data_IF_200215351957
#
_entry.id   IF_200215351957
#
_cell.length_a   1.000
_cell.length_b   1.000
_cell.length_c   1.000
_cell.angle_alpha   90.00
_cell.angle_beta   90.00
_cell.angle_gamma   90.00
#
_symmetry.space_group_name_H-M   'P 1'
#
loop_
_entity.id
_entity.type
_entity.pdbx_description
1 polymer ?
#
# COMPACT_ATOMS: atom_id res chain seq x y z
N UNK A 1 -64.50 7.93 36.57
CA UNK A 1 -63.48 7.39 37.44
C UNK A 1 -62.38 6.70 35.47
N UNK A 2 -61.39 8.01 35.25
CA UNK A 2 -61.35 7.44 33.80
C UNK A 2 -59.99 7.02 34.08
N UNK A 3 -59.15 5.98 33.71
CA UNK A 3 -58.33 5.50 33.90
C UNK A 3 -57.22 5.86 32.37
N UNK A 4 -55.97 6.73 32.77
CA UNK A 4 -55.37 7.04 31.18
C UNK A 4 -54.03 6.53 31.63
N UNK A 5 -53.88 5.67 30.46
CA UNK A 5 -52.83 4.49 30.26
C UNK A 5 -51.55 5.80 29.74
N UNK A 6 -50.41 5.94 29.71
CA UNK A 6 -49.12 6.24 29.08
C UNK A 6 -48.71 5.26 28.32
N UNK A 7 -48.92 5.60 26.57
CA UNK A 7 -48.32 4.64 25.80
C UNK A 7 -46.71 5.25 25.75
N UNK A 8 -45.72 4.58 26.33
CA UNK A 8 -44.41 4.76 26.11
C UNK A 8 -43.88 4.34 24.89
N UNK A 9 -43.28 5.00 24.03
CA UNK A 9 -42.60 4.78 22.41
C UNK A 9 -41.05 4.71 23.25
N UNK A 10 -40.79 3.32 22.82
CA UNK A 10 -39.84 3.19 22.62
C UNK A 10 -39.14 3.23 21.46
N UNK A 11 -38.12 4.56 21.08
CA UNK A 11 -36.88 5.17 20.32
C UNK A 11 -36.30 3.79 20.32
N UNK A 12 -35.97 3.41 19.30
CA UNK A 12 -35.03 2.70 18.80
C UNK A 12 -33.90 3.14 18.00
N UNK A 13 -33.04 3.64 18.73
CA UNK A 13 -32.00 4.07 18.03
C UNK A 13 -31.28 3.24 17.00
N UNK A 14 -31.39 2.70 16.06
CA UNK A 14 -30.26 2.45 15.24
C UNK A 14 -29.15 2.93 15.15
N UNK A 15 -27.74 2.46 15.88
CA UNK A 15 -26.78 2.99 15.42
C UNK A 15 -26.41 2.52 13.94
N UNK A 16 -26.36 2.98 12.82
CA UNK A 16 -25.10 2.41 11.57
C UNK A 16 -23.78 1.84 12.30
N UNK A 17 -23.89 0.94 11.68
CA UNK A 17 -22.48 -0.13 11.67
C UNK A 17 -21.35 0.69 10.60
N UNK A 18 -20.83 1.26 11.08
CA UNK A 18 -19.71 2.15 10.22
C UNK A 18 -18.65 1.36 9.80
N UNK A 19 -18.75 0.18 8.96
CA UNK A 19 -17.77 -1.06 8.18
C UNK A 19 -16.58 -0.05 8.13
N UNK A 20 -15.97 -0.15 8.96
CA UNK A 20 -14.27 -0.08 8.74
C UNK A 20 -14.07 -0.28 7.25
N UNK A 21 -14.29 0.63 6.14
CA UNK A 21 -13.20 0.19 4.62
C UNK A 21 -12.21 0.28 4.85
N UNK A 22 -11.08 -0.62 4.80
CA UNK A 22 -9.73 -0.60 4.49
C UNK A 22 -9.05 0.01 3.67
N UNK A 23 -8.42 1.19 4.37
CA UNK A 23 -7.93 2.58 3.87
C UNK A 23 -6.45 2.15 2.70
N UNK A 24 -7.28 1.97 1.79
CA UNK A 24 -5.50 1.96 1.03
C UNK A 24 -5.11 3.19 0.37
N UNK A 25 -3.31 2.79 1.05
CA UNK A 25 -2.91 4.49 0.77
C UNK A 25 -1.89 4.55 -0.53
N UNK A 26 -1.88 5.79 -0.96
CA UNK A 26 -1.23 5.86 -1.75
C UNK A 26 -0.01 5.79 -1.46
N UNK A 27 0.79 5.36 -2.63
CA UNK A 27 2.45 5.26 -2.57
C UNK A 27 3.05 6.64 -2.46
N UNK A 28 2.07 7.32 -3.05
CA UNK A 28 2.63 8.70 -3.45
C UNK A 28 2.64 9.19 -2.40
N UNK A 29 1.87 9.16 -0.76
CA UNK A 29 1.71 9.96 0.02
C UNK A 29 2.45 9.48 1.00
N UNK A 30 3.37 8.50 0.93
CA UNK A 30 4.06 8.11 1.64
C UNK A 30 5.48 9.05 1.81
N UNK A 31 6.00 9.76 3.08
CA UNK A 31 7.13 10.10 3.40
C UNK A 31 8.77 9.15 3.62
N UNK A 32 9.60 9.53 3.11
CA UNK A 32 10.39 9.07 3.27
C UNK A 32 11.54 10.25 4.01
N UNK A 33 12.04 9.23 5.55
CA UNK A 33 12.68 10.27 6.13
C UNK A 33 14.13 10.06 5.86
N UNK A 34 15.12 11.22 5.48
CA UNK A 34 16.53 11.23 5.15
C UNK A 34 17.21 10.58 6.23
N UNK A 35 18.22 9.69 6.44
CA UNK A 35 19.38 9.85 7.60
C UNK A 35 20.31 11.05 7.48
N UNK A 36 20.02 11.66 9.00
CA UNK A 36 20.97 12.87 9.39
C UNK A 36 22.45 11.67 9.73
N UNK A 37 22.22 10.99 10.84
CA UNK A 37 23.34 11.02 11.34
C UNK A 37 23.83 8.92 11.59
N UNK A 38 24.25 8.22 11.46
CA UNK A 38 24.73 6.98 12.05
C UNK A 38 25.93 6.88 12.72
N UNK A 39 25.98 6.36 13.82
CA UNK A 39 27.08 5.62 14.83
C UNK A 39 27.20 4.49 14.92
N UNK A 40 28.14 4.00 14.09
CA UNK A 40 28.38 2.26 13.94
C UNK A 40 29.04 1.83 15.46
N UNK A 41 28.63 1.10 16.31
CA UNK A 41 29.43 0.25 17.64
C UNK A 41 30.10 -0.89 17.22
N UNK A 42 31.69 -0.97 17.72
CA UNK A 42 31.80 -2.80 17.51
C UNK A 42 31.16 -3.69 17.77
N UNK A 43 30.13 -3.91 18.85
CA UNK A 43 29.50 -4.56 18.85
C UNK A 43 28.50 -5.24 18.09
N UNK A 44 28.39 -4.20 16.87
CA UNK A 44 27.28 -4.59 15.91
C UNK A 44 25.93 -3.75 15.92
N UNK A 45 25.76 -3.18 16.65
CA UNK A 45 24.94 -1.94 17.11
C UNK A 45 25.21 -0.94 16.23
N UNK A 46 24.03 -0.42 15.88
CA UNK A 46 23.94 1.47 15.48
C UNK A 46 22.52 2.45 16.02
N UNK A 47 23.48 3.54 16.46
CA UNK A 47 22.41 4.79 16.76
C UNK A 47 22.14 5.23 15.48
N UNK A 48 21.11 5.40 14.95
CA UNK A 48 20.48 5.94 13.70
C UNK A 48 19.76 7.20 14.12
N UNK A 49 20.14 8.36 13.07
CA UNK A 49 19.21 9.47 13.80
C UNK A 49 18.11 9.99 12.01
N UNK A 50 17.24 9.94 12.41
CA UNK A 50 16.59 10.45 11.09
C UNK A 50 16.44 12.09 11.08
N UNK A 51 15.94 12.96 10.09
CA UNK A 51 15.86 13.97 10.51
C UNK A 51 15.55 14.78 9.19
N UNK A 52 14.39 15.41 8.94
CA UNK A 52 13.98 16.45 7.93
C UNK A 52 12.55 16.64 7.86
N UNK A 53 12.40 17.88 7.27
CA UNK A 53 11.02 18.63 6.99
C UNK A 53 10.68 17.66 5.62
N UNK A 54 9.28 17.39 6.58
CA UNK A 54 8.11 16.30 5.72
C UNK A 54 6.88 16.72 5.68
N UNK A 55 6.18 16.46 5.01
CA UNK A 55 4.93 16.94 4.70
C UNK A 55 4.18 16.08 5.19
N UNK A 56 2.97 17.08 6.23
CA UNK A 56 1.94 17.04 7.14
C UNK A 56 0.85 17.02 6.52
N UNK A 57 -0.28 15.63 6.79
CA UNK A 57 -1.68 15.76 5.74
C UNK A 57 -2.05 17.20 6.97
N UNK A 58 -3.42 17.29 6.18
CA UNK A 58 -4.78 18.17 6.79
C UNK A 58 -4.89 17.89 8.47
N UNK A 59 -4.91 16.52 8.89
CA UNK A 59 -4.77 16.47 10.17
C UNK A 59 -4.00 16.27 11.40
N UNK A 60 -2.81 16.86 10.47
CA UNK A 60 -1.50 16.85 11.27
C UNK A 60 -1.01 15.74 11.09
N UNK A 61 -0.67 14.45 10.49
CA UNK A 61 -0.31 13.16 10.27
C UNK A 61 0.53 13.37 9.10
N UNK A 62 1.85 12.79 9.50
CA UNK A 62 2.95 12.35 8.62
C UNK A 62 2.78 10.55 8.56
N UNK A 63 2.86 9.73 7.47
CA UNK A 63 2.87 8.53 7.32
C UNK A 63 4.40 8.34 6.66
N UNK A 64 5.43 7.57 7.18
CA UNK A 64 6.54 7.13 6.74
C UNK A 64 6.28 5.66 6.38
N UNK A 65 7.06 5.29 4.94
CA UNK A 65 6.88 4.28 4.23
C UNK A 65 7.99 3.28 4.80
N UNK A 66 8.46 3.56 6.03
CA UNK A 66 9.27 2.30 6.58
C UNK A 66 8.81 2.53 8.03
N UNK A 67 8.75 1.13 8.81
CA UNK A 67 8.56 1.05 10.08
C UNK A 67 10.37 0.47 10.64
N UNK A 68 10.68 1.39 11.14
CA UNK A 68 12.29 0.68 11.68
C UNK A 68 12.26 -0.30 12.41
N UNK A 69 13.13 -1.11 12.84
CA UNK A 69 13.18 -1.87 13.37
C UNK A 69 14.25 -1.85 15.23
N UNK A 70 13.60 -1.14 15.40
CA UNK A 70 14.94 -0.28 16.78
C UNK A 70 15.00 -2.12 17.86
N UNK A 71 15.90 -1.58 18.44
CA UNK A 71 16.32 -2.58 19.50
C UNK A 71 14.90 -2.13 20.77
N UNK A 72 14.42 -3.08 21.27
CA UNK A 72 13.12 -2.98 22.20
C UNK A 72 13.93 -1.43 23.36
N UNK A 73 12.79 -0.54 23.70
CA UNK A 73 13.21 0.67 24.28
C UNK A 73 14.15 1.79 23.66
N UNK A 74 14.74 1.78 22.64
CA UNK A 74 15.39 2.67 22.16
C UNK A 74 15.01 3.74 20.56
N UNK A 75 13.47 3.32 20.84
CA UNK A 75 12.58 4.65 19.74
C UNK A 75 12.13 5.70 20.43
N UNK A 76 12.80 6.95 19.85
CA UNK A 76 12.54 7.89 20.07
C UNK A 76 12.12 9.06 19.27
N UNK A 77 10.65 9.15 18.56
CA UNK A 77 10.50 10.09 17.76
C UNK A 77 10.00 11.40 17.89
N UNK A 78 10.62 12.41 17.93
CA UNK A 78 9.97 13.56 18.31
C UNK A 78 9.82 14.87 16.75
N UNK A 79 8.97 15.82 17.56
CA UNK A 79 9.48 17.20 16.85
C UNK A 79 10.46 18.14 17.11
N UNK A 80 11.30 18.66 15.70
CA UNK A 80 12.07 19.61 15.58
C UNK A 80 11.81 20.73 15.74
N UNK A 81 10.68 20.99 15.18
CA UNK A 81 9.69 22.15 15.66
C UNK A 81 9.34 22.29 16.94
N UNK A 82 9.82 23.93 17.70
CA UNK A 82 9.23 24.42 18.58
C UNK A 82 7.88 24.78 19.36
N UNK A 83 6.91 24.53 18.46
CA UNK A 83 6.05 24.69 18.88
C UNK A 83 4.87 23.35 18.38
N UNK A 84 5.67 22.47 17.65
CA UNK A 84 4.85 21.29 17.19
C UNK A 84 4.71 20.46 18.19
N UNK A 85 3.75 19.48 18.67
CA UNK A 85 3.83 18.46 19.78
C UNK A 85 3.69 17.04 18.85
N UNK A 86 4.17 16.15 19.15
CA UNK A 86 3.99 14.87 18.81
C UNK A 86 3.34 14.35 19.43
N UNK A 87 1.72 13.93 19.14
CA UNK A 87 0.58 13.66 19.86
C UNK A 87 0.61 12.01 20.03
N UNK A 88 0.88 11.38 19.04
CA UNK A 88 0.87 9.75 18.24
C UNK A 88 1.66 9.02 17.86
N UNK A 89 2.11 8.01 18.03
CA UNK A 89 3.03 7.33 17.34
C UNK A 89 2.69 5.39 16.78
N UNK A 90 2.09 5.19 16.13
CA UNK A 90 1.15 4.55 15.71
C UNK A 90 1.50 3.42 14.69
N UNK A 91 2.56 2.14 15.04
CA UNK A 91 2.84 1.16 13.60
C UNK A 91 1.13 0.41 13.39
N UNK A 92 1.27 0.63 11.95
CA UNK A 92 0.27 -0.14 11.66
C UNK A 92 0.87 -0.74 9.77
N UNK A 93 0.40 -2.23 9.35
CA UNK A 93 0.40 -2.81 8.63
C UNK A 93 -0.89 -2.31 7.54
N UNK A 94 -0.71 -1.96 6.53
CA UNK A 94 -1.51 -1.24 5.61
C UNK A 94 -1.45 -1.51 4.26
N UNK A 95 -2.39 -1.73 3.62
CA UNK A 95 -2.32 -1.92 2.49
C UNK A 95 -2.09 -0.40 1.17
N UNK A 96 -0.72 -0.33 0.51
CA UNK A 96 -0.50 0.52 -0.50
C UNK A 96 -0.17 0.05 -1.66
N UNK A 97 -1.28 1.13 -2.79
CA UNK A 97 -0.98 1.18 -4.22
C UNK A 97 -0.25 1.58 -4.34
N UNK A 98 0.39 0.96 -5.63
CA UNK A 98 1.96 1.72 -6.24
C UNK A 98 2.10 1.80 -7.64
N UNK A 99 3.01 1.69 -8.02
CA UNK A 99 3.34 1.39 -9.48
C UNK A 99 4.43 0.09 -9.86
N UNK A 100 4.46 -0.50 -10.56
CA UNK A 100 5.13 -1.51 -10.72
C UNK A 100 6.01 -1.76 -12.38
N UNK A 101 7.09 -1.97 -12.32
CA UNK A 101 7.60 -2.01 -13.85
C UNK A 101 7.58 -3.36 -14.25
N UNK A 102 6.94 -4.00 -15.19
CA UNK A 102 6.78 -4.91 -15.95
C UNK A 102 7.87 -5.54 -16.41
N UNK A 103 8.53 -6.38 -15.89
CA UNK A 103 9.82 -7.26 -16.12
C UNK A 103 9.74 -8.62 -16.70
N UNK A 104 8.57 -8.94 -17.25
CA UNK A 104 7.87 -10.30 -17.61
C UNK A 104 6.48 -9.95 -18.46
N UNK A 105 6.59 -11.05 -19.41
CA UNK A 105 5.36 -10.90 -20.69
C UNK A 105 4.23 -11.15 -19.72
N UNK A 106 3.93 -11.43 -18.65
CA UNK A 106 2.47 -11.35 -17.77
C UNK A 106 2.08 -9.79 -17.46
N UNK A 107 3.31 -8.98 -16.73
CA UNK A 107 3.34 -7.71 -16.43
C UNK A 107 3.16 -6.44 -17.50
N UNK A 108 3.88 -7.12 -18.24
CA UNK A 108 4.15 -6.04 -20.33
C UNK A 108 2.30 -6.19 -20.34
N UNK A 109 1.55 -7.42 -20.68
CA UNK A 109 -0.07 -8.05 -20.78
C UNK A 109 -0.34 -6.87 -19.64
N UNK A 110 -0.41 -7.20 -18.46
CA UNK A 110 -0.94 -6.64 -17.20
C UNK A 110 -0.72 -4.91 -17.62
N UNK A 111 -0.26 -4.42 -17.57
CA UNK A 111 0.20 -3.15 -17.96
C UNK A 111 -0.63 -2.35 -19.34
N UNK A 112 -1.16 -3.15 -20.22
CA UNK A 112 -1.61 -2.69 -21.58
C UNK A 112 -3.16 -3.39 -21.67
N UNK A 113 -4.22 -3.31 -20.55
CA UNK A 113 -5.38 -3.63 -21.21
C UNK A 113 -5.66 -2.67 -21.88
N UNK A 114 -6.84 -3.22 -22.98
CA UNK A 114 -7.26 -2.00 -24.23
C UNK A 114 -6.41 -2.10 -25.20
N UNK A 115 -5.02 -2.60 -25.34
CA UNK A 115 -3.94 -2.81 -26.37
C UNK A 115 -4.10 -3.59 -27.17
N UNK A 116 -4.22 -3.82 -28.73
CA UNK A 116 -4.25 -4.55 -29.98
C UNK A 116 -2.67 -5.24 -30.10
N UNK A 117 -2.50 -6.93 -30.05
CA UNK A 117 -1.52 -7.46 -30.09
C UNK A 117 -1.48 -8.36 -30.55
N UNK A 118 -0.78 -9.62 -31.25
CA UNK A 118 -0.22 -10.45 -31.90
C UNK A 118 0.49 -11.97 -30.60
N UNK A 119 -0.28 -12.30 -30.65
CA UNK A 119 0.49 -13.30 -29.47
C UNK A 119 0.69 -14.21 -30.25
N UNK A 120 2.03 -14.79 -30.23
CA UNK A 120 2.46 -16.32 -30.50
C UNK A 120 2.65 -17.42 -28.94
N UNK A 121 1.81 -18.33 -29.65
CA UNK A 121 1.70 -19.88 -29.05
C UNK A 121 3.12 -20.50 -29.18
N UNK A 122 3.32 -21.55 -27.93
CA UNK A 122 4.42 -22.58 -28.52
C UNK A 122 4.57 -23.11 -29.50
N UNK A 123 3.29 -23.32 -30.25
CA UNK A 123 3.21 -23.98 -31.78
C UNK A 123 3.26 -23.02 -32.68
N UNK A 124 3.62 -22.25 -32.04
CA UNK A 124 4.27 -20.89 -33.10
C UNK A 124 2.77 -20.23 -33.61
N UNK A 125 1.46 -20.66 -33.27
CA UNK A 125 0.35 -20.13 -34.14
C UNK A 125 0.59 -18.63 -33.69
N UNK A 126 0.16 -17.78 -34.32
CA UNK A 126 -0.30 -16.17 -33.89
C UNK A 126 -1.94 -15.95 -33.82
N UNK A 127 -2.17 -15.53 -32.92
CA UNK A 127 -3.44 -15.30 -32.23
C UNK A 127 -3.69 -13.64 -32.40
N UNK A 128 -4.62 -12.96 -33.00
CA UNK A 128 -4.28 -11.54 -32.81
C UNK A 128 -5.74 -11.07 -31.89
N UNK A 129 -5.51 -10.19 -31.42
CA UNK A 129 -6.61 -9.33 -30.48
C UNK A 129 -6.49 -8.10 -29.61
N UNK A 130 -7.56 -8.18 -28.72
CA UNK A 130 -7.24 -6.70 -27.81
C UNK A 130 -7.22 -7.55 -26.64
N UNK A 131 -6.47 -7.32 -25.38
CA UNK A 131 -6.12 -7.56 -24.70
C UNK A 131 -7.57 -7.01 -23.21
N UNK A 132 -8.34 -7.72 -22.78
CA UNK A 132 -9.42 -7.80 -22.32
C UNK A 132 -8.53 -7.31 -20.77
N UNK A 133 -7.77 -8.16 -20.68
CA UNK A 133 -7.38 -8.19 -19.24
C UNK A 133 -6.71 -9.20 -18.54
N UNK A 134 -5.97 -9.55 -17.24
CA UNK A 134 -5.65 -10.76 -16.47
C UNK A 134 -6.35 -10.83 -15.34
N UNK A 135 -7.58 -12.31 -15.14
CA UNK A 135 -8.46 -12.21 -14.22
C UNK A 135 -7.88 -12.10 -13.05
N UNK A 136 -7.91 -11.64 -11.94
CA UNK A 136 -6.91 -11.21 -10.57
C UNK A 136 -8.06 -11.63 -9.66
N UNK A 137 -7.85 -12.46 -8.65
CA UNK A 137 -8.99 -12.84 -7.15
C UNK A 137 -8.78 -11.12 -6.54
N UNK A 138 -9.73 -10.81 -6.15
CA UNK A 138 -9.42 -9.29 -5.29
C UNK A 138 -9.34 -10.33 -3.69
N UNK A 139 -8.63 -9.33 -3.07
CA UNK A 139 -8.16 -9.38 -1.57
C UNK A 139 -9.45 -9.86 -0.36
N UNK A 140 -10.82 -8.65 -0.75
CA UNK A 140 -12.25 -9.35 -0.25
C UNK A 140 -12.35 -10.43 -0.12
N UNK A 141 -12.24 -11.11 -1.68
CA UNK A 141 -12.79 -12.47 -2.06
C UNK A 141 -11.86 -13.72 -0.99
N UNK A 142 -10.22 -13.14 -1.04
CA UNK A 142 -9.64 -14.50 -0.57
C UNK A 142 -9.54 -13.75 1.25
N UNK A 143 -10.03 -12.81 1.27
CA UNK A 143 -10.04 -12.96 2.71
C UNK A 143 -11.78 -13.38 3.57
N UNK A 144 -12.63 -13.45 2.64
CA UNK A 144 -14.17 -14.48 2.88
C UNK A 144 -14.02 -15.73 2.92
N UNK A 145 -13.29 -16.03 2.25
CA UNK A 145 -12.58 -18.02 2.03
C UNK A 145 -11.55 -18.20 3.28
N UNK A 146 -10.81 -17.30 3.91
CA UNK A 146 -9.58 -17.94 4.51
C UNK A 146 -10.01 -17.74 6.11
N UNK A 147 -10.92 -17.17 6.45
CA UNK A 147 -11.85 -17.49 7.81
C UNK A 147 -11.04 -16.91 8.94
N UNK A 148 -10.33 -15.56 8.71
CA UNK A 148 -9.94 -14.83 9.47
C UNK A 148 -8.36 -14.91 10.01
N UNK A 149 -7.67 -16.25 9.84
CA UNK A 149 -6.31 -16.32 10.59
C UNK A 149 -5.20 -15.47 10.39
N UNK A 150 -5.23 -14.27 10.42
CA UNK A 150 -3.99 -13.52 10.62
C UNK A 150 -2.78 -13.41 9.50
N UNK A 151 -3.11 -13.66 8.31
CA UNK A 151 -2.40 -13.74 6.96
C UNK A 151 -3.25 -12.59 6.31
N UNK A 152 -2.79 -11.57 5.74
CA UNK A 152 -3.39 -10.88 4.70
C UNK A 152 -2.93 -11.07 3.14
N UNK A 153 -4.31 -11.72 2.77
CA UNK A 153 -4.07 -12.02 1.44
C UNK A 153 -3.54 -10.80 0.72
N UNK A 154 -2.58 -11.20 0.13
CA UNK A 154 -2.41 -10.77 -2.08
C UNK A 154 -3.40 -10.97 -2.64
N UNK A 155 -3.54 -10.24 -3.86
CA UNK A 155 -4.49 -10.31 -5.19
C UNK A 155 -3.60 -11.41 -5.89
N UNK A 156 -4.75 -12.78 -5.89
CA UNK A 156 -4.11 -13.20 -6.42
C UNK A 156 -3.98 -13.80 -7.89
N UNK A 157 -3.21 -12.89 -8.89
CA UNK A 157 -3.14 -13.23 -10.47
C UNK A 157 -3.76 -14.78 -10.57
N UNK A 158 -4.50 -14.66 -12.07
CA UNK A 158 -4.95 -15.65 -12.78
C UNK A 158 -3.68 -15.98 -13.87
N UNK A 159 -3.59 -17.30 -14.12
CA UNK A 159 -2.61 -17.51 -15.26
C UNK A 159 -3.65 -17.72 -16.70
N UNK A 160 -4.35 -16.69 -16.99
CA UNK A 160 -4.42 -16.58 -18.47
C UNK A 160 -4.82 -15.21 -18.64
N UNK A 161 -4.31 -14.81 -19.74
CA UNK A 161 -5.15 -13.34 -20.68
C UNK A 161 -6.19 -13.87 -21.14
N UNK A 162 -7.18 -12.53 -21.48
CA UNK A 162 -8.51 -12.79 -21.68
C UNK A 162 -8.11 -11.81 -23.14
N UNK A 163 -8.39 -12.19 -24.50
CA UNK A 163 -8.21 -11.82 -25.67
C UNK A 163 -9.26 -11.50 -26.41
N UNK A 164 -10.31 -10.38 -26.98
CA UNK A 164 -11.13 -10.03 -27.52
C UNK A 164 -10.53 -10.58 -29.05
N UNK A 165 -11.07 -11.33 -29.77
CA UNK A 165 -10.75 -11.37 -31.33
C UNK A 165 -12.16 -11.53 -31.68
N UNK A 166 -11.71 -11.79 -33.33
CA UNK A 166 -12.93 -11.69 -34.21
C UNK A 166 -14.00 -12.75 -34.20
N UNK A 167 -13.74 -13.71 -33.18
CA UNK A 167 -14.99 -14.80 -33.00
C UNK A 167 -15.10 -14.93 -31.61
N UNK A 168 -15.07 -13.83 -30.99
CA UNK A 168 -15.50 -13.48 -29.49
C UNK A 168 -14.02 -13.29 -28.42
N UNK A 169 -14.46 -13.80 -27.08
CA UNK A 169 -13.17 -13.77 -25.90
C UNK A 169 -12.70 -14.99 -25.95
N UNK A 170 -11.13 -15.09 -25.99
CA UNK A 170 -10.71 -16.17 -25.90
C UNK A 170 -9.91 -16.06 -24.89
N UNK A 171 -9.97 -16.84 -23.64
CA UNK A 171 -9.05 -17.56 -22.93
C UNK A 171 -7.86 -18.08 -22.91
N UNK A 172 -6.81 -17.32 -23.03
CA UNK A 172 -5.49 -18.12 -23.23
C UNK A 172 -4.28 -18.14 -22.36
N UNK A 173 -4.18 -19.41 -21.93
CA UNK A 173 -3.29 -19.70 -20.75
C UNK A 173 -1.79 -18.82 -21.17
N UNK A 174 -1.10 -18.02 -19.67
CA UNK A 174 0.15 -17.70 -20.00
C UNK A 174 1.28 -18.49 -20.28
N UNK A 175 1.56 -19.50 -19.85
CA UNK A 175 2.68 -20.63 -20.20
C UNK A 175 2.35 -21.35 -21.30
N UNK A 176 1.16 -21.07 -22.07
CA UNK A 176 1.39 -21.40 -23.66
C UNK A 176 1.62 -19.99 -24.88
N UNK A 177 2.10 -18.94 -24.37
CA UNK A 177 2.71 -17.49 -24.70
C UNK A 177 3.86 -17.98 -24.59
N UNK A 178 4.43 -17.59 -25.95
CA UNK A 178 5.84 -17.63 -26.17
C UNK A 178 6.45 -16.25 -26.28
N UNK A 179 5.40 -15.28 -27.16
CA UNK A 179 6.36 -13.95 -27.61
C UNK A 179 4.82 -12.86 -27.39
N UNK A 180 4.61 -11.42 -27.00
CA UNK A 180 3.92 -10.66 -27.65
C UNK A 180 4.31 -9.35 -28.89
N UNK A 181 3.65 -9.51 -29.47
CA UNK A 181 3.74 -8.23 -30.60
C UNK A 181 2.66 -6.90 -30.34
N UNK A 182 3.16 -6.29 -30.17
CA UNK A 182 2.08 -4.96 -29.81
C UNK A 182 2.28 -3.98 -30.69
N UNK A 183 1.00 -3.69 -31.24
CA UNK A 183 0.62 -2.90 -32.33
C UNK A 183 1.13 -1.40 -32.02
N UNK A 184 1.74 -0.91 -30.71
CA UNK A 184 1.96 0.14 -30.55
C UNK A 184 2.33 0.10 -29.44
N UNK A 185 3.67 1.71 -28.66
CA UNK A 185 4.28 1.45 -27.67
C UNK A 185 3.76 1.08 -26.34
N UNK A 186 4.52 -0.12 -25.83
CA UNK A 186 3.55 -0.51 -24.56
C UNK A 186 4.23 0.05 -23.42
N UNK A 187 3.03 0.61 -22.52
CA UNK A 187 3.46 1.14 -21.23
C UNK A 187 3.91 0.26 -20.15
N UNK A 188 5.05 0.45 -19.66
CA UNK A 188 6.13 0.08 -19.50
C UNK A 188 5.89 -0.59 -17.27
N UNK A 189 4.68 0.11 -17.01
CA UNK A 189 3.81 0.16 -15.69
C UNK A 189 3.00 -0.28 -15.45
N UNK A 190 2.23 -0.92 -14.35
CA UNK A 190 1.39 -1.27 -14.20
C UNK A 190 0.70 -0.80 -12.96
N UNK A 191 0.04 -1.31 -12.29
CA UNK A 191 -0.80 -0.59 -10.78
C UNK A 191 -0.87 -1.89 -9.98
N UNK A 192 -0.01 -2.18 -8.62
CA UNK A 192 -0.05 -2.91 -7.65
C UNK A 192 -0.08 -2.15 -6.51
N UNK A 193 -0.74 -3.40 -5.54
CA UNK A 193 -0.88 -3.21 -4.39
C UNK A 193 -0.01 -4.17 -3.44
N UNK A 194 0.59 -3.50 -2.37
CA UNK A 194 1.50 -4.67 -1.53
C UNK A 194 1.08 -4.13 -0.31
N UNK A 195 1.09 -5.01 1.13
CA UNK A 195 1.12 -4.84 2.44
C UNK A 195 2.75 -3.89 2.84
N UNK A 196 2.50 -3.18 3.59
CA UNK A 196 3.65 -2.34 3.77
C UNK A 196 3.34 -2.32 5.35
N UNK A 197 4.78 -1.87 6.03
CA UNK A 197 4.75 -1.33 7.74
C UNK A 197 4.46 -0.06 7.62
N UNK A 198 3.72 0.59 7.90
CA UNK A 198 3.83 1.97 7.83
C UNK A 198 3.92 2.65 9.32
N UNK A 199 4.45 4.01 9.73
CA UNK A 199 4.42 4.22 10.88
C UNK A 199 4.02 5.73 10.97
N UNK A 200 3.07 6.06 11.22
CA UNK A 200 2.36 7.14 11.30
C UNK A 200 2.87 8.03 12.88
N UNK A 201 3.21 9.21 12.72
CA UNK A 201 3.14 10.41 13.48
C UNK A 201 2.43 11.32 13.69
N UNK A 202 1.36 11.42 14.61
CA UNK A 202 0.60 12.50 14.91
C UNK A 202 1.27 13.66 15.12
N UNK A 203 0.95 14.90 15.00
CA UNK A 203 1.47 15.91 15.61
C UNK A 203 0.36 17.14 15.66
N UNK A 204 0.44 17.98 16.77
CA UNK A 204 -0.63 19.10 17.03
C UNK A 204 0.06 20.39 17.34
N UNK A 205 -0.37 21.70 16.70
CA UNK A 205 0.51 22.92 16.99
C UNK A 205 -0.48 23.80 17.43
N UNK A 206 -0.39 25.09 18.45
CA UNK A 206 -1.54 25.81 18.90
C UNK A 206 -2.02 26.99 17.54
N UNK A 207 -1.41 27.11 16.95
CA UNK A 207 -1.88 27.82 15.66
C UNK A 207 -2.75 27.83 14.78
N UNK A 208 -3.72 28.58 14.55
CA UNK A 208 -5.42 28.14 13.61
C UNK A 208 -4.90 28.00 12.42
N UNK A 209 -3.69 27.22 11.28
CA UNK A 209 -4.06 27.21 9.72
C UNK A 209 -3.24 25.98 9.97
N UNK A 210 -3.38 24.97 8.33
CA UNK A 210 -3.05 23.89 7.77
C UNK A 210 -1.31 24.19 7.90
N UNK A 211 -0.65 23.58 8.34
CA UNK A 211 1.12 23.27 8.07
C UNK A 211 0.83 22.58 6.77
N UNK A 212 1.71 22.73 5.77
CA UNK A 212 2.73 21.96 5.20
C UNK A 212 3.46 21.03 5.15
N UNK A 213 4.28 21.31 6.20
CA UNK A 213 5.29 21.05 6.08
C UNK A 213 6.01 21.10 7.96
N UNK A 214 6.23 19.92 8.53
CA UNK A 214 7.06 20.24 9.40
C UNK A 214 8.81 19.78 9.91
N UNK A 215 9.46 19.82 10.73
CA UNK A 215 10.75 19.09 10.86
C UNK A 215 10.25 18.45 11.94
N UNK A 216 10.74 16.84 11.30
CA UNK A 216 10.32 15.82 12.00
C UNK A 216 11.97 14.89 12.65
N UNK A 217 11.86 14.65 13.69
CA UNK A 217 13.00 13.49 13.39
C UNK A 217 12.71 12.09 14.69
N UNK A 218 13.35 11.03 14.18
CA UNK A 218 13.55 9.41 15.14
C UNK A 218 15.04 9.50 15.12
N UNK A 219 14.97 8.81 16.37
CA UNK A 219 16.24 8.43 16.94
C UNK A 219 16.26 6.91 17.35
N UNK A 220 17.10 5.82 16.76
CA UNK A 220 17.24 4.67 17.60
C UNK A 220 18.17 3.78 17.43
N UNK A 221 18.44 2.73 17.96
CA UNK A 221 19.20 1.63 18.25
C UNK A 221 18.96 0.53 17.28
N UNK A 222 19.64 0.02 16.47
CA UNK A 222 19.44 -0.82 15.32
C UNK A 222 20.63 -1.94 15.46
N UNK A 223 20.28 -3.12 15.32
CA UNK A 223 21.26 -4.28 15.19
C UNK A 223 22.00 -4.85 14.06
N UNK A 224 22.65 -5.64 13.41
CA UNK A 224 23.28 -6.13 12.43
C UNK A 224 23.52 -5.34 11.52
N UNK A 225 24.47 -4.06 12.05
CA UNK A 225 25.25 -3.51 11.25
C UNK A 225 26.70 -4.24 11.69
N UNK A 226 27.53 -4.69 10.77
CA UNK A 226 29.13 -5.00 11.03
C UNK A 226 29.94 -3.87 10.62
N UNK A 227 31.07 -3.23 11.04
CA UNK A 227 31.80 -2.66 10.29
C UNK A 227 32.82 -3.54 10.60
N UNK A 228 33.56 -3.57 9.60
CA UNK A 228 34.67 -4.06 9.29
C UNK A 228 35.84 -3.13 8.85
N UNK A 229 37.15 -3.24 9.94
CA UNK A 229 37.86 -1.93 9.97
C UNK A 229 38.85 -2.81 7.99
#
# INVERSE_FOLDING_TARGET
MRIVIPTIWMLCTSFPLSRAVAQVEPAASLTRMPIKEVTIFKDGHAFVVHQGRVPVDAKGRVVLDRLPTPVLGTFWPYSADRDVKLTAVTASRRRVHGEQTAIDLRGLLEANPGAVVDLVDLDGKTISGRIRGLPARPVDELQAMEGGAGVDPMPTKGGIVLLETDQGVLALPLDRVRSANFKTSPAPKYGSESFRNLLTLAFSWPEAGPRREIEVGMAYVQKGLRWIP
#
